data_IF_321423029859
#
_entry.id   IF_321423029859
#
_cell.length_a   1.000
_cell.length_b   1.000
_cell.length_c   1.000
_cell.angle_alpha   90.00
_cell.angle_beta   90.00
_cell.angle_gamma   90.00
#
_symmetry.space_group_name_H-M   'P 1'
#
loop_
_entity.id
_entity.type
_entity.pdbx_description
1 polymer ?
#
# COMPACT_ATOMS: atom_id res chain seq x y z
N UNK A 1 -20.41 8.59 47.57
CA UNK A 1 -19.38 7.10 47.52
C UNK A 1 -19.95 6.11 46.61
N UNK A 2 -19.61 5.84 45.52
CA UNK A 2 -20.48 4.85 44.55
C UNK A 2 -18.70 4.24 43.73
N UNK A 3 -18.40 2.92 44.04
CA UNK A 3 -17.56 2.13 43.62
C UNK A 3 -18.06 1.35 42.63
N UNK A 4 -17.50 1.88 41.55
CA UNK A 4 -17.88 0.94 39.97
C UNK A 4 -17.12 0.01 39.79
N UNK A 5 -17.70 -1.19 39.99
CA UNK A 5 -16.74 -2.58 39.69
C UNK A 5 -16.77 -2.72 38.27
N UNK A 6 -15.30 -2.90 38.33
CA UNK A 6 -14.50 -3.44 36.82
C UNK A 6 -14.69 -4.68 36.77
N UNK A 7 -15.33 -5.03 35.36
CA UNK A 7 -15.50 -7.00 34.92
C UNK A 7 -14.44 -6.75 34.17
N UNK A 8 -13.13 -7.93 33.98
CA UNK A 8 -12.85 -8.49 32.98
C UNK A 8 -13.72 -9.21 31.71
N UNK A 9 -13.51 -8.91 30.71
CA UNK A 9 -13.80 -9.97 29.65
C UNK A 9 -12.81 -10.48 29.14
N UNK A 10 -12.83 -11.85 29.49
CA UNK A 10 -12.18 -12.88 29.04
C UNK A 10 -12.68 -13.18 27.20
N UNK A 11 -11.75 -12.65 26.29
CA UNK A 11 -12.25 -12.90 25.39
C UNK A 11 -11.10 -14.16 24.74
N UNK A 12 -11.66 -15.14 24.18
CA UNK A 12 -11.27 -16.77 23.79
C UNK A 12 -10.41 -16.51 21.96
N UNK A 13 -8.92 -16.71 21.95
CA UNK A 13 -7.84 -16.35 21.31
C UNK A 13 -8.42 -17.50 20.27
N UNK A 14 -8.84 -17.72 19.30
CA UNK A 14 -9.41 -19.14 18.35
C UNK A 14 -7.72 -18.82 17.52
N UNK A 15 -7.00 -19.80 17.43
CA UNK A 15 -5.87 -20.07 16.67
C UNK A 15 -6.06 -20.80 15.61
N UNK A 16 -6.67 -20.29 14.24
CA UNK A 16 -6.80 -21.64 13.42
C UNK A 16 -5.69 -21.28 12.60
N UNK A 17 -4.84 -22.70 12.61
CA UNK A 17 -4.01 -22.70 11.60
C UNK A 17 -4.25 -23.28 10.57
N UNK A 18 -4.04 -22.57 9.11
CA UNK A 18 -4.10 -23.08 8.02
C UNK A 18 -2.62 -23.53 7.63
N UNK A 19 -2.76 -24.79 7.07
CA UNK A 19 -1.62 -25.48 6.69
C UNK A 19 -1.70 -25.20 4.99
N UNK A 20 -0.98 -24.68 4.86
CA UNK A 20 -0.60 -23.92 3.57
C UNK A 20 0.17 -25.57 2.90
N UNK A 21 -0.01 -26.51 1.82
CA UNK A 21 0.47 -27.27 1.30
C UNK A 21 1.81 -26.96 0.19
N UNK A 22 2.31 -27.29 0.26
CA UNK A 22 3.44 -27.34 -0.78
C UNK A 22 3.34 -28.43 -2.00
N UNK A 23 2.84 -27.64 -2.77
CA UNK A 23 2.67 -28.19 -4.35
C UNK A 23 3.55 -27.71 -4.61
N UNK A 24 4.60 -28.95 -5.33
CA UNK A 24 5.73 -29.06 -6.44
C UNK A 24 5.04 -29.42 -7.26
N UNK A 25 5.88 -29.76 -8.47
CA UNK A 25 6.38 -30.17 -9.38
C UNK A 25 6.61 -29.34 -10.75
N UNK A 26 7.83 -29.99 -11.09
CA UNK A 26 8.44 -29.24 -12.05
C UNK A 26 8.13 -29.38 -13.96
N UNK A 27 8.31 -28.81 -14.86
CA UNK A 27 7.74 -29.39 -15.78
C UNK A 27 8.81 -28.51 -16.77
N UNK A 28 10.55 -28.72 -17.04
CA UNK A 28 11.44 -28.16 -17.84
C UNK A 28 11.28 -28.32 -19.42
N UNK A 29 10.25 -27.59 -20.45
CA UNK A 29 10.39 -27.67 -21.50
C UNK A 29 11.68 -26.33 -22.28
N UNK A 30 12.79 -27.30 -22.82
CA UNK A 30 13.64 -26.55 -23.80
C UNK A 30 12.57 -26.50 -25.25
N UNK A 31 12.83 -25.12 -25.39
CA UNK A 31 12.72 -24.31 -26.61
C UNK A 31 13.33 -23.50 -27.10
N UNK A 32 14.38 -23.84 -27.34
CA UNK A 32 15.13 -23.09 -28.51
C UNK A 32 14.46 -22.56 -29.76
N UNK A 33 13.74 -21.22 -29.76
CA UNK A 33 12.74 -20.97 -30.97
C UNK A 33 14.12 -19.27 -31.16
N UNK A 34 14.81 -19.57 -32.43
CA UNK A 34 15.53 -18.13 -32.76
C UNK A 34 14.53 -17.79 -33.38
N UNK A 35 14.31 -16.34 -32.69
CA UNK A 35 12.94 -15.40 -33.45
C UNK A 35 13.80 -14.54 -34.25
N UNK A 36 13.79 -13.48 -35.01
CA UNK A 36 14.20 -12.48 -35.51
C UNK A 36 14.44 -11.45 -35.33
N UNK A 37 15.51 -10.61 -36.04
CA UNK A 37 15.64 -9.09 -35.53
C UNK A 37 14.41 -8.53 -36.10
N UNK A 38 13.21 -8.16 -35.11
CA UNK A 38 12.73 -6.63 -35.26
C UNK A 38 13.02 -4.92 -35.26
N UNK A 39 13.01 -4.49 -36.59
CA UNK A 39 12.59 -3.48 -36.19
C UNK A 39 12.25 -2.43 -35.53
N UNK A 40 12.79 -1.92 -34.20
CA UNK A 40 12.14 -1.28 -33.16
C UNK A 40 12.04 0.05 -33.63
N UNK A 41 10.35 0.54 -34.63
CA UNK A 41 9.83 1.71 -34.96
C UNK A 41 9.49 1.97 -33.46
N UNK A 42 10.31 2.97 -33.01
CA UNK A 42 10.19 4.28 -31.61
C UNK A 42 8.76 4.96 -31.70
N UNK A 43 7.41 4.03 -31.37
CA UNK A 43 6.51 4.68 -31.43
C UNK A 43 5.98 5.16 -30.15
N UNK A 44 6.57 6.11 -30.15
CA UNK A 44 6.50 7.36 -28.43
C UNK A 44 4.71 6.91 -28.38
N UNK A 45 4.23 5.79 -27.86
CA UNK A 45 2.78 5.81 -27.28
C UNK A 45 2.61 6.45 -25.98
N UNK A 46 2.16 7.91 -25.89
CA UNK A 46 2.19 8.43 -24.71
C UNK A 46 0.85 7.02 -23.83
N UNK A 47 1.81 6.64 -22.68
CA UNK A 47 0.91 5.60 -22.16
C UNK A 47 0.41 6.78 -20.70
N UNK A 48 -1.20 6.90 -21.16
CA UNK A 48 -1.82 7.73 -20.36
C UNK A 48 -1.36 7.11 -18.86
N UNK A 49 -1.37 7.32 -18.12
CA UNK A 49 -1.43 7.09 -16.78
C UNK A 49 -2.50 6.67 -16.02
N UNK A 50 -3.07 5.96 -15.47
CA UNK A 50 -4.31 5.23 -14.92
C UNK A 50 -4.96 6.36 -13.64
N UNK A 51 -6.31 6.53 -13.98
CA UNK A 51 -6.71 7.51 -13.46
C UNK A 51 -7.79 6.69 -11.96
N UNK A 52 -7.60 7.24 -10.86
CA UNK A 52 -8.52 6.03 -9.40
C UNK A 52 -8.32 7.36 -9.20
N UNK A 53 -10.11 6.71 -8.08
CA UNK A 53 -10.58 8.19 -7.30
C UNK A 53 -10.08 7.84 -6.06
N UNK A 54 -10.31 8.91 -5.30
CA UNK A 54 -9.31 8.69 -4.04
C UNK A 54 -10.19 8.26 -2.83
N UNK A 55 -10.66 7.36 -2.09
CA UNK A 55 -11.15 6.80 -1.28
C UNK A 55 -11.85 8.28 -0.31
N UNK A 56 -11.05 8.93 -0.09
CA UNK A 56 -10.68 10.10 1.35
C UNK A 56 -11.56 11.17 0.99
N UNK A 57 -11.23 11.57 -0.76
CA UNK A 57 -11.86 12.82 -1.00
C UNK A 57 -12.92 13.08 -2.77
N UNK A 58 -12.71 11.76 -2.63
CA UNK A 58 -13.68 11.20 -3.74
C UNK A 58 -13.18 11.84 -5.45
N UNK A 59 -11.65 12.46 -5.55
CA UNK A 59 -11.91 13.30 -7.05
C UNK A 59 -10.98 11.92 -7.59
N UNK A 60 -11.32 12.17 -8.84
CA UNK A 60 -10.02 11.25 -9.75
C UNK A 60 -8.77 12.09 -9.69
N UNK A 61 -7.64 11.19 -9.31
CA UNK A 61 -6.85 11.66 -9.68
C UNK A 61 -5.41 10.66 -10.50
N UNK A 62 -4.44 10.87 -10.91
CA UNK A 62 -3.44 10.39 -11.97
C UNK A 62 -1.91 9.93 -10.56
N UNK A 63 -2.17 10.99 -9.37
CA UNK A 63 -1.48 10.60 -8.57
C UNK A 63 -1.79 10.35 -7.02
N UNK A 64 -1.53 8.65 -6.79
CA UNK A 64 -1.93 8.35 -5.38
C UNK A 64 -0.88 7.31 -5.05
N UNK A 65 -1.39 6.86 -3.47
CA UNK A 65 -0.65 5.92 -3.00
C UNK A 65 -1.50 4.97 -2.28
N UNK A 66 -1.25 3.62 -2.61
CA UNK A 66 -2.04 2.51 -1.46
C UNK A 66 -1.46 2.42 -0.14
N UNK A 67 -2.86 1.87 0.63
CA UNK A 67 -2.36 1.48 1.76
C UNK A 67 -1.90 0.25 1.99
N UNK A 68 -0.68 -0.29 2.50
CA UNK A 68 -0.55 -1.32 2.79
C UNK A 68 -0.88 -2.14 3.08
N UNK A 69 -1.07 -3.62 3.26
CA UNK A 69 -1.80 -4.79 3.96
C UNK A 69 -1.46 -4.80 5.14
N UNK A 70 -0.44 -4.72 5.44
CA UNK A 70 0.12 -5.03 7.07
C UNK A 70 -0.06 -4.23 7.91
N UNK A 71 -1.56 -4.27 9.26
CA UNK A 71 -1.83 -3.77 10.38
C UNK A 71 -1.16 -2.92 10.78
N UNK A 72 0.55 -3.08 10.67
CA UNK A 72 1.11 -2.39 11.95
C UNK A 72 1.57 -1.73 10.66
N UNK A 73 2.09 -1.59 9.41
CA UNK A 73 2.40 -0.42 8.46
C UNK A 73 0.86 0.73 8.17
N UNK A 74 -0.20 0.08 8.11
CA UNK A 74 -1.55 0.94 7.65
C UNK A 74 -1.51 1.79 8.78
N UNK A 75 -1.56 1.40 10.18
CA UNK A 75 -1.24 2.50 11.45
C UNK A 75 -0.40 3.70 11.29
N UNK A 76 1.07 2.96 10.49
CA UNK A 76 2.00 4.47 10.58
C UNK A 76 1.63 5.27 9.24
N UNK A 77 0.84 4.80 8.04
CA UNK A 77 0.29 5.17 7.63
C UNK A 77 -0.95 6.62 7.21
N UNK A 78 -1.67 5.86 8.18
CA UNK A 78 -2.88 6.52 8.43
C UNK A 78 -2.24 7.78 9.53
N UNK A 79 -0.80 7.42 9.90
CA UNK A 79 -0.54 8.99 10.96
C UNK A 79 0.68 9.82 10.08
N UNK A 80 0.88 9.36 8.92
CA UNK A 80 1.39 10.24 8.12
C UNK A 80 0.19 10.94 6.89
N UNK A 81 -0.96 10.56 7.58
CA UNK A 81 -1.74 11.72 6.62
C UNK A 81 -2.31 13.16 6.97
N UNK A 82 -2.22 14.03 6.29
CA UNK A 82 -2.73 15.15 7.29
C UNK A 82 -4.00 15.99 6.31
N UNK A 83 -4.37 16.50 7.69
CA UNK A 83 -5.64 17.33 7.49
C UNK A 83 -7.11 16.43 7.08
N UNK A 84 -7.34 15.34 7.56
CA UNK A 84 -8.48 14.69 7.69
C UNK A 84 -9.11 14.83 8.90
N UNK A 85 -10.30 14.90 7.96
CA UNK A 85 -11.80 15.55 8.95
C UNK A 85 -11.69 13.90 10.26
N UNK A 86 -12.62 13.91 10.74
CA UNK A 86 -13.34 12.86 11.59
C UNK A 86 -13.38 11.83 10.95
N UNK A 87 -14.78 12.29 9.82
CA UNK A 87 -15.29 11.02 9.05
C UNK A 87 -14.32 10.43 8.12
N UNK A 88 -13.50 11.23 7.69
CA UNK A 88 -12.24 10.72 6.42
C UNK A 88 -11.24 9.42 7.35
N UNK A 89 -10.64 9.95 8.75
CA UNK A 89 -10.18 8.94 9.42
C UNK A 89 -11.12 7.48 9.67
N UNK A 90 -12.42 7.72 10.32
CA UNK A 90 -13.29 6.62 10.60
C UNK A 90 -13.72 5.68 9.33
N UNK A 91 -13.72 6.33 8.33
CA UNK A 91 -13.42 5.89 6.92
C UNK A 91 -12.36 4.84 6.65
N UNK A 92 -11.19 5.53 6.47
CA UNK A 92 -10.18 4.85 6.22
C UNK A 92 -9.75 3.96 7.18
N UNK A 93 -9.93 3.97 8.19
CA UNK A 93 -9.85 2.77 9.70
C UNK A 93 -10.50 1.64 9.49
N UNK A 94 -12.09 2.25 8.55
CA UNK A 94 -13.10 0.66 8.07
C UNK A 94 -12.19 0.20 7.35
N UNK A 95 -11.96 0.71 6.35
CA UNK A 95 -11.51 0.14 5.14
C UNK A 95 -10.33 -0.78 5.36
N UNK A 96 -9.21 0.01 5.97
CA UNK A 96 -8.25 -1.49 6.83
C UNK A 96 -8.45 -2.08 7.46
N UNK A 97 -9.57 -1.60 8.53
CA UNK A 97 -9.82 -2.71 9.38
C UNK A 97 -10.33 -4.21 8.75
N UNK A 98 -10.89 -3.78 7.20
CA UNK A 98 -11.79 -4.91 6.73
C UNK A 98 -10.73 -5.42 5.69
N UNK A 99 -9.37 -5.24 5.96
CA UNK A 99 -8.24 -5.64 4.91
C UNK A 99 -8.04 -4.95 3.65
N UNK A 100 -8.92 -3.88 3.38
CA UNK A 100 -8.86 -3.37 1.71
C UNK A 100 -7.99 -2.76 1.55
N UNK A 101 -7.56 -1.98 0.58
CA UNK A 101 -6.53 -1.36 0.14
C UNK A 101 -7.25 0.18 -0.12
N UNK A 102 -6.71 1.16 0.67
CA UNK A 102 -7.39 2.47 0.56
C UNK A 102 -6.33 3.18 -0.48
N UNK A 103 -7.15 3.60 -1.48
CA UNK A 103 -6.14 4.39 -2.62
C UNK A 103 -6.39 6.12 -1.87
N UNK A 104 -5.34 6.47 -1.74
CA UNK A 104 -5.24 7.77 -1.21
C UNK A 104 -4.70 9.12 -2.24
N UNK A 105 -4.92 10.05 -2.69
CA UNK A 105 -4.51 11.18 -3.46
C UNK A 105 -3.34 11.53 -2.62
N UNK A 106 -1.82 11.95 -3.66
CA UNK A 106 -1.01 13.38 -3.16
C UNK A 106 -1.63 14.22 -1.79
N UNK A 107 -2.99 14.88 -2.03
CA UNK A 107 -3.08 16.00 -1.44
C UNK A 107 -2.49 15.47 0.18
N UNK A 108 -3.50 13.94 0.59
CA UNK A 108 -3.13 13.63 1.95
C UNK A 108 -2.20 13.30 2.64
N UNK A 109 -1.45 12.78 1.35
CA UNK A 109 0.50 12.91 2.19
C UNK A 109 1.11 13.76 2.36
N UNK A 110 1.33 13.58 4.13
CA UNK A 110 2.56 14.58 4.55
C UNK A 110 3.78 14.26 3.37
N UNK A 111 4.01 14.72 2.86
CA UNK A 111 5.43 14.77 2.16
C UNK A 111 6.50 15.73 3.14
N UNK A 112 6.85 14.51 3.97
CA UNK A 112 7.86 14.64 5.30
C UNK A 112 8.27 15.45 3.99
N UNK A 113 9.46 16.63 4.51
CA UNK A 113 10.26 17.19 3.51
C UNK A 113 11.45 15.66 3.83
N UNK A 114 11.70 15.05 2.59
CA UNK A 114 12.87 13.75 2.65
C UNK A 114 13.95 14.92 3.28
N UNK A 115 14.87 14.36 3.95
CA UNK A 115 16.23 14.90 4.23
C UNK A 115 16.27 15.17 2.93
N UNK A 116 16.83 16.13 2.16
CA UNK A 116 18.01 15.95 0.87
C UNK A 116 19.12 15.25 1.62
N UNK A 117 19.31 14.10 1.10
CA UNK A 117 20.64 14.02 1.43
C UNK A 117 21.35 14.90 0.38
N UNK A 118 21.82 15.57 1.03
CA UNK A 118 23.25 16.50 0.49
C UNK A 118 24.01 15.17 0.01
N UNK A 119 23.62 14.94 -1.58
CA UNK A 119 24.52 14.14 -2.05
C UNK A 119 26.15 14.59 -1.60
N UNK A 120 27.10 13.76 -0.82
CA UNK A 120 27.82 14.22 -0.39
C UNK A 120 28.89 13.96 -1.76
N UNK A 121 29.41 14.77 -2.71
CA UNK A 121 30.08 14.48 -3.49
C UNK A 121 30.76 12.95 -2.94
N UNK A 122 31.47 12.02 -3.54
CA UNK A 122 32.27 10.89 -3.34
C UNK A 122 33.71 11.99 -2.96
N UNK A 123 34.13 12.24 -1.78
CA UNK A 123 35.45 12.58 -1.64
C UNK A 123 36.67 11.23 -2.46
N UNK A 124 36.99 11.57 -3.59
CA UNK A 124 37.67 10.75 -4.39
C UNK A 124 38.83 10.91 -3.64
N UNK A 125 39.56 10.01 -2.62
CA UNK A 125 40.90 9.74 -2.27
C UNK A 125 42.24 9.10 -3.22
#
# INVERSE_FOLDING_TARGET
MGTSQIFPVDMPINNEHEEIKDESTDDLADITEVQPVMKILATSQKKESPRCKCDLCGRLVNSFCLSPNDPALSQLFIKKLIQLTKMQRDKIETIINHGECAVVCWRHMRLLPLPRKRFAPDEEV
#
